data_IF_585301605107
#
_entry.id   IF_585301605107
#
_cell.length_a   1.000
_cell.length_b   1.000
_cell.length_c   1.000
_cell.angle_alpha   90.00
_cell.angle_beta   90.00
_cell.angle_gamma   90.00
#
_symmetry.space_group_name_H-M   'P 1'
#
loop_
_entity.id
_entity.type
_entity.pdbx_description
1 polymer ?
#
# COMPACT_ATOMS: atom_id res chain seq x y z
N UNK A 1 -23.00 5.29 24.54
CA UNK A 1 -22.35 6.35 23.12
C UNK A 1 -21.72 6.96 24.42
N UNK A 2 -20.75 7.07 24.56
CA UNK A 2 -19.37 7.92 24.63
C UNK A 2 -19.25 8.95 23.22
N UNK A 3 -19.29 9.81 23.43
CA UNK A 3 -18.67 10.53 22.49
C UNK A 3 -17.05 10.99 22.38
N UNK A 4 -16.95 10.26 21.88
CA UNK A 4 -15.03 10.05 21.53
C UNK A 4 -14.37 10.98 21.03
N UNK A 5 -14.17 11.88 21.53
CA UNK A 5 -13.64 13.23 20.99
C UNK A 5 -12.59 12.70 19.92
N UNK A 6 -12.65 13.44 18.93
CA UNK A 6 -11.77 13.05 17.63
C UNK A 6 -10.25 14.02 18.03
N UNK A 7 -9.24 13.17 17.93
CA UNK A 7 -8.01 14.03 18.46
C UNK A 7 -7.35 14.69 16.83
N UNK A 8 -6.65 15.90 17.48
CA UNK A 8 -6.62 16.73 16.39
C UNK A 8 -4.93 16.98 17.02
N UNK A 9 -4.21 16.12 16.93
CA UNK A 9 -2.75 16.40 16.62
C UNK A 9 -1.80 17.65 15.90
N UNK A 10 -0.90 18.63 16.63
CA UNK A 10 -0.01 19.33 16.04
C UNK A 10 1.26 18.58 15.46
N UNK A 11 1.92 18.78 14.44
CA UNK A 11 3.24 18.39 14.20
C UNK A 11 4.10 18.90 14.82
N UNK A 12 5.25 17.31 15.50
CA UNK A 12 6.40 17.64 16.17
C UNK A 12 7.01 17.98 15.72
N UNK A 13 7.15 18.05 14.59
CA UNK A 13 8.26 18.62 13.30
C UNK A 13 7.96 18.94 11.64
N UNK A 14 8.56 19.24 11.34
CA UNK A 14 8.04 19.41 9.72
C UNK A 14 9.27 19.85 9.36
N UNK A 15 9.45 19.09 7.73
CA UNK A 15 10.32 19.71 6.92
C UNK A 15 9.86 19.91 5.47
N UNK A 16 10.65 20.56 4.98
CA UNK A 16 10.11 20.99 3.28
C UNK A 16 11.21 20.44 2.42
N UNK A 17 10.83 19.59 1.45
CA UNK A 17 11.23 19.24 -0.02
C UNK A 17 11.68 19.93 -0.70
N UNK A 18 12.48 19.87 -2.04
CA UNK A 18 12.92 20.57 -2.96
C UNK A 18 11.51 20.07 -3.97
N UNK A 19 11.31 18.85 -4.05
CA UNK A 19 10.20 18.28 -4.89
C UNK A 19 8.86 17.92 -4.10
N UNK A 20 7.74 17.74 -4.80
CA UNK A 20 6.80 16.89 -4.23
C UNK A 20 6.63 15.50 -4.14
N UNK A 21 6.68 15.22 -2.30
CA UNK A 21 6.72 14.08 -2.18
C UNK A 21 5.39 13.40 -2.68
N UNK A 22 6.18 11.55 -3.13
CA UNK A 22 4.81 10.97 -3.98
C UNK A 22 4.07 9.90 -3.08
N UNK A 23 5.62 9.13 -2.47
CA UNK A 23 5.36 8.11 -2.02
C UNK A 23 6.57 7.72 -0.44
N UNK A 24 6.07 7.59 0.58
CA UNK A 24 6.80 7.37 1.60
C UNK A 24 6.63 5.77 2.13
N UNK A 25 7.51 5.34 2.77
CA UNK A 25 7.67 4.45 3.79
C UNK A 25 9.03 4.08 4.73
N UNK A 26 8.75 3.27 5.96
CA UNK A 26 10.12 3.07 6.94
C UNK A 26 11.02 1.73 6.15
N UNK A 27 11.81 1.50 6.42
CA UNK A 27 12.71 0.95 5.73
C UNK A 27 12.32 -0.43 6.65
N UNK A 28 12.11 -1.60 6.21
CA UNK A 28 11.80 -2.53 7.04
C UNK A 28 13.22 -3.25 7.60
N UNK A 29 14.29 -3.07 7.08
CA UNK A 29 16.04 -3.63 7.63
C UNK A 29 16.70 -2.52 8.59
N UNK A 30 15.96 -1.38 8.12
CA UNK A 30 16.96 -0.08 8.74
C UNK A 30 15.43 0.68 9.30
N UNK A 31 15.03 0.40 10.55
CA UNK A 31 13.48 1.02 10.92
C UNK A 31 13.23 2.76 11.38
N UNK A 32 14.39 3.04 11.84
CA UNK A 32 14.98 4.39 11.61
C UNK A 32 15.03 5.04 10.41
N UNK A 33 14.84 4.08 9.92
CA UNK A 33 15.32 5.30 8.39
C UNK A 33 13.76 5.38 7.28
N UNK A 34 13.80 6.04 6.88
CA UNK A 34 12.63 6.91 5.89
C UNK A 34 12.71 6.82 4.75
N UNK A 35 12.48 6.12 3.42
CA UNK A 35 12.37 6.35 2.25
C UNK A 35 11.38 7.30 1.67
N UNK A 36 11.72 8.49 1.02
CA UNK A 36 10.73 9.06 0.53
C UNK A 36 10.80 9.15 -0.58
N UNK A 37 9.87 8.97 -1.91
CA UNK A 37 10.24 9.34 -3.25
C UNK A 37 9.30 11.05 -3.61
N UNK A 38 9.84 11.16 -4.91
CA UNK A 38 8.94 12.53 -5.37
C UNK A 38 8.37 12.09 -6.64
N UNK A 39 7.34 13.25 -6.90
CA UNK A 39 7.07 13.74 -8.60
C UNK A 39 7.37 15.34 -8.69
N UNK A 40 7.91 15.15 -10.02
CA UNK A 40 7.85 16.55 -10.46
C UNK A 40 7.48 16.42 -11.97
N UNK A 41 6.32 17.38 -12.11
CA UNK A 41 5.94 17.56 -13.54
C UNK A 41 6.63 19.01 -13.68
N UNK A 42 7.16 18.90 -14.57
CA UNK A 42 7.43 20.44 -15.45
C UNK A 42 6.92 20.60 -16.94
N UNK A 43 6.03 21.90 -16.94
CA UNK A 43 5.57 22.22 -18.42
C UNK A 43 6.57 23.17 -19.17
N UNK A 44 7.17 22.49 -20.60
CA UNK A 44 7.83 23.49 -20.89
C UNK A 44 7.27 24.28 -21.77
N UNK A 45 7.56 25.58 -21.67
CA UNK A 45 6.18 27.13 -22.76
C UNK A 45 7.22 27.39 -23.13
N UNK A 46 8.09 26.28 -23.99
CA UNK A 46 8.97 26.85 -24.83
C UNK A 46 8.16 26.45 -26.47
N UNK A 47 7.06 24.82 -26.27
CA UNK A 47 6.70 24.73 -27.65
C UNK A 47 6.47 26.17 -28.29
N UNK A 48 7.25 26.04 -29.74
CA UNK A 48 5.81 27.33 -30.70
C UNK A 48 4.28 26.96 -31.20
N UNK A 49 3.78 27.81 -31.03
CA UNK A 49 2.30 28.06 -31.23
C UNK A 49 1.60 26.41 -31.94
N UNK A 50 2.13 26.02 -32.68
CA UNK A 50 1.98 24.74 -33.46
C UNK A 50 2.56 23.38 -32.75
N UNK A 51 3.23 22.97 -31.72
CA UNK A 51 3.90 21.87 -31.00
C UNK A 51 2.99 21.73 -29.86
N UNK A 52 2.80 20.63 -28.89
CA UNK A 52 2.15 20.46 -27.47
C UNK A 52 3.31 20.68 -26.82
N UNK A 53 2.90 21.19 -25.90
CA UNK A 53 4.05 21.52 -25.01
C UNK A 53 4.53 19.66 -24.25
N UNK A 54 6.37 20.00 -24.36
CA UNK A 54 6.40 18.65 -23.62
C UNK A 54 6.63 18.84 -22.25
N UNK A 55 5.58 18.03 -21.54
CA UNK A 55 5.89 18.22 -20.31
C UNK A 55 6.85 16.66 -20.05
N UNK A 56 7.99 17.41 -18.91
CA UNK A 56 8.86 16.42 -18.53
C UNK A 56 8.51 16.27 -16.73
N UNK A 57 8.26 14.81 -16.95
CA UNK A 57 8.15 14.22 -15.15
C UNK A 57 9.95 13.91 -14.73
N UNK A 58 9.68 14.06 -13.54
CA UNK A 58 11.27 13.60 -12.75
C UNK A 58 11.12 13.91 -11.56
N UNK A 59 12.04 13.04 -10.86
CA UNK A 59 11.50 12.62 -9.28
C UNK A 59 13.03 12.25 -8.93
N UNK A 60 12.72 11.67 -7.50
CA UNK A 60 13.97 11.31 -6.84
C UNK A 60 13.62 10.35 -5.49
N UNK A 61 14.40 9.90 -5.12
CA UNK A 61 14.66 8.97 -3.95
C UNK A 61 15.34 9.52 -2.54
N UNK A 62 14.75 9.75 -1.70
CA UNK A 62 15.35 10.43 -0.91
C UNK A 62 15.28 9.63 0.82
N UNK A 63 16.64 9.47 1.18
CA UNK A 63 16.91 8.49 2.36
C UNK A 63 16.83 9.57 3.71
N UNK A 64 16.07 9.39 4.29
CA UNK A 64 16.21 10.15 5.74
C UNK A 64 16.47 9.08 6.88
N UNK A 65 17.23 9.48 7.82
CA UNK A 65 16.79 9.01 9.56
C UNK A 65 16.16 9.68 10.39
N UNK A 66 15.33 8.77 10.82
CA UNK A 66 14.47 9.31 12.07
C UNK A 66 14.86 9.24 13.36
N UNK A 67 15.03 10.11 14.25
CA UNK A 67 15.19 10.30 15.18
C UNK A 67 13.99 10.10 16.39
N UNK A 68 13.11 8.78 16.74
CA UNK A 68 12.20 8.34 17.71
C UNK A 68 11.93 9.47 18.77
N UNK A 69 13.37 9.81 19.67
CA UNK A 69 13.26 10.83 20.48
C UNK A 69 13.21 12.40 20.56
N UNK A 70 14.08 13.14 19.60
CA UNK A 70 13.42 14.29 18.76
C UNK A 70 12.61 14.23 17.58
N UNK A 71 11.52 13.13 17.57
CA UNK A 71 10.97 13.27 16.38
C UNK A 71 10.99 14.02 14.81
N UNK A 72 12.20 13.80 14.69
CA UNK A 72 13.27 14.38 13.73
C UNK A 72 13.69 13.82 12.48
N UNK A 73 13.65 13.94 11.25
CA UNK A 73 14.04 13.29 10.30
C UNK A 73 15.27 14.42 9.49
N UNK A 74 16.39 13.71 9.34
CA UNK A 74 17.71 13.97 8.85
C UNK A 74 17.98 13.36 7.97
N UNK A 75 18.45 14.09 6.36
CA UNK A 75 18.81 13.77 5.31
C UNK A 75 19.65 13.10 4.95
N UNK A 76 20.04 11.83 4.49
CA UNK A 76 21.02 10.48 4.55
C UNK A 76 21.82 10.81 2.94
N UNK A 77 20.52 10.22 2.41
CA UNK A 77 21.14 9.81 0.77
C UNK A 77 19.66 10.59 -0.24
N UNK A 78 20.14 11.26 -1.60
CA UNK A 78 19.41 11.63 -2.10
C UNK A 78 19.92 11.11 -3.60
N UNK A 79 18.99 10.54 -4.70
CA UNK A 79 19.67 9.87 -6.04
C UNK A 79 17.97 10.55 -6.84
N UNK A 80 18.64 11.55 -7.85
CA UNK A 80 17.62 11.99 -8.87
C UNK A 80 17.33 11.08 -10.16
N UNK A 81 16.30 10.98 -10.60
CA UNK A 81 15.79 10.27 -11.55
C UNK A 81 14.84 10.91 -12.55
N UNK A 82 15.36 10.64 -13.52
CA UNK A 82 14.69 11.04 -14.93
C UNK A 82 13.34 11.16 -15.15
N UNK A 83 12.70 10.38 -14.16
CA UNK A 83 11.30 9.68 -14.20
C UNK A 83 10.63 10.31 -13.20
N UNK A 84 9.24 10.66 -12.64
CA UNK A 84 8.82 10.70 -11.80
C UNK A 84 8.33 9.14 -10.66
N UNK A 85 8.11 9.11 -10.01
CA UNK A 85 7.85 8.23 -8.52
C UNK A 85 6.53 8.03 -8.67
N UNK A 86 5.69 7.19 -9.13
CA UNK A 86 4.24 6.58 -9.05
C UNK A 86 3.99 6.03 -7.96
N UNK A 87 4.65 4.64 -7.62
CA UNK A 87 4.48 4.05 -6.25
C UNK A 87 6.14 3.71 -6.10
N UNK A 88 5.96 3.15 -5.02
CA UNK A 88 7.41 2.07 -4.66
C UNK A 88 6.76 0.91 -3.51
N UNK A 89 7.09 -0.24 -3.18
CA UNK A 89 7.31 -1.00 -2.22
C UNK A 89 8.04 -2.24 -1.91
N UNK A 90 8.65 -2.52 -0.74
CA UNK A 90 9.18 -2.98 -0.31
C UNK A 90 8.78 -4.80 -0.58
N UNK A 91 10.02 -5.80 -0.66
CA UNK A 91 9.19 -6.69 -0.87
C UNK A 91 9.52 -7.66 0.40
N UNK A 92 7.96 -8.33 0.10
CA UNK A 92 7.73 -9.15 1.42
C UNK A 92 8.98 -10.43 1.37
N UNK A 93 9.40 -11.21 0.50
CA UNK A 93 10.41 -11.77 0.66
C UNK A 93 11.99 -11.41 1.33
N UNK A 94 12.18 -10.18 0.60
CA UNK A 94 13.12 -9.84 0.71
C UNK A 94 13.80 -8.06 1.55
N UNK A 95 13.50 -8.01 2.64
CA UNK A 95 12.96 -6.65 3.18
C UNK A 95 13.85 -5.68 2.59
N UNK A 96 15.19 -6.01 2.26
CA UNK A 96 16.31 -4.87 1.67
C UNK A 96 15.65 -4.58 0.20
N UNK A 97 15.22 -5.18 -0.33
CA UNK A 97 14.71 -5.22 -1.66
C UNK A 97 13.43 -4.22 -1.89
N UNK A 98 13.65 -3.17 -2.60
CA UNK A 98 12.64 -2.54 -3.33
C UNK A 98 12.30 -2.34 -4.89
N UNK A 99 11.10 -2.13 -5.09
CA UNK A 99 10.56 -2.15 -6.62
C UNK A 99 10.05 -0.41 -6.70
N UNK A 100 10.12 0.09 -7.86
CA UNK A 100 9.93 1.71 -7.97
C UNK A 100 9.13 1.62 -9.20
N UNK A 101 7.64 1.56 -9.28
CA UNK A 101 6.86 2.51 -10.09
C UNK A 101 6.99 3.24 -10.79
N UNK A 102 7.24 3.96 -12.10
CA UNK A 102 8.35 4.85 -12.91
C UNK A 102 7.01 5.86 -13.63
N UNK A 103 7.17 6.74 -13.90
CA UNK A 103 6.45 7.84 -14.96
C UNK A 103 6.76 7.67 -16.50
N UNK A 104 7.08 5.82 -16.61
CA UNK A 104 7.68 5.04 -17.80
C UNK A 104 6.86 3.98 -18.01
N UNK A 105 7.09 3.19 -19.19
CA UNK A 105 6.70 1.69 -18.69
C UNK A 105 8.12 0.67 -17.97
N UNK A 106 8.38 1.30 -16.53
CA UNK A 106 9.66 0.79 -15.86
C UNK A 106 9.51 0.66 -14.98
N UNK A 107 9.82 -0.75 -14.22
CA UNK A 107 10.21 -0.58 -12.37
C UNK A 107 11.34 -0.93 -12.45
N UNK A 108 12.04 0.21 -11.64
CA UNK A 108 13.08 0.03 -11.20
C UNK A 108 13.90 -0.49 -9.77
N UNK A 109 14.60 -1.63 -9.47
CA UNK A 109 14.58 -2.42 -8.45
C UNK A 109 16.37 -1.60 -7.96
N UNK A 110 15.82 -1.69 -6.73
CA UNK A 110 17.04 -0.94 -5.52
C UNK A 110 16.92 -2.03 -4.37
N UNK A 111 18.14 -1.69 -3.74
CA UNK A 111 18.54 -2.36 -1.87
C UNK A 111 18.21 -1.18 -1.16
N UNK A 112 17.90 -1.14 0.03
CA UNK A 112 18.27 -1.18 1.25
C UNK A 112 19.80 -1.89 1.94
N UNK A 113 21.30 -0.79 1.47
CA UNK A 113 22.46 -1.61 2.35
C UNK A 113 22.56 -0.93 3.45
N UNK A 114 22.67 -1.60 4.53
CA UNK A 114 22.70 -1.21 5.63
C UNK A 114 24.04 -2.09 6.64
N UNK A 115 24.84 -2.12 7.76
CA UNK A 115 25.76 -3.06 7.99
C UNK A 115 25.02 -4.11 8.99
N UNK A 116 25.22 -5.47 8.07
CA UNK A 116 25.56 -6.77 8.39
C UNK A 116 26.45 -6.64 9.71
N UNK A 117 27.02 -6.18 10.72
CA UNK A 117 27.58 -6.61 11.81
C UNK A 117 28.52 -5.53 11.68
N UNK A 118 28.88 -4.40 10.75
CA UNK A 118 30.10 -3.24 11.30
C UNK A 118 29.36 -1.76 11.76
N UNK A 119 30.19 -1.73 13.10
CA UNK A 119 29.40 -0.07 13.83
C UNK A 119 29.41 1.30 13.11
N UNK A 120 30.34 1.11 11.96
CA UNK A 120 30.25 2.59 11.23
C UNK A 120 29.82 2.41 9.57
N UNK A 121 29.42 1.19 8.89
CA UNK A 121 28.79 1.60 7.81
C UNK A 121 27.14 2.67 7.56
N UNK A 122 27.34 3.40 6.71
CA UNK A 122 26.40 4.47 6.78
C UNK A 122 25.19 3.53 5.71
N UNK A 123 23.85 3.65 6.01
CA UNK A 123 22.48 2.90 5.67
C UNK A 123 22.95 3.40 4.32
N UNK A 124 22.46 2.90 3.02
CA UNK A 124 22.38 3.65 1.80
C UNK A 124 21.25 2.75 0.60
N UNK A 125 20.60 3.77 -0.70
CA UNK A 125 19.65 3.01 -1.61
C UNK A 125 21.00 2.70 -2.59
N UNK A 126 20.62 1.19 -3.05
CA UNK A 126 21.74 0.95 -4.30
C UNK A 126 21.06 0.71 -5.13
N UNK A 127 21.47 1.12 -6.56
CA UNK A 127 20.61 0.56 -7.86
C UNK A 127 20.78 -0.93 -8.02
N UNK A 128 19.84 -1.57 -8.32
CA UNK A 128 20.00 -3.30 -8.67
C UNK A 128 20.16 -3.28 -9.96
N UNK A 129 18.27 -3.09 -10.71
CA UNK A 129 18.50 -3.07 -12.11
C UNK A 129 16.74 -2.37 -12.69
N UNK A 130 16.41 -2.57 -13.83
CA UNK A 130 15.01 -2.16 -14.39
C UNK A 130 15.24 -2.89 -15.25
N UNK A 131 13.15 -2.90 -15.15
CA UNK A 131 12.75 -3.96 -16.00
C UNK A 131 11.99 -3.15 -16.91
N UNK A 132 12.09 -3.55 -17.87
CA UNK A 132 10.35 -2.62 -19.07
C UNK A 132 9.35 -3.77 -18.65
N UNK A 133 8.44 -3.05 -18.88
CA UNK A 133 7.09 -3.66 -17.90
C UNK A 133 5.94 -3.23 -18.51
N UNK A 134 5.91 -2.59 -19.99
CA UNK A 134 5.10 -2.51 -20.69
C UNK A 134 5.87 -2.12 -22.44
N UNK A 135 5.05 -2.58 -23.45
CA UNK A 135 6.05 -2.84 -24.79
C UNK A 135 5.82 -0.87 -25.42
N UNK A 136 4.87 -0.15 -24.96
CA UNK A 136 4.10 0.77 -25.37
C UNK A 136 5.35 1.86 -24.78
N UNK A 137 5.77 2.50 -25.21
CA UNK A 137 7.20 3.78 -24.16
C UNK A 137 5.88 5.15 -23.44
N UNK A 138 4.93 5.07 -23.67
CA UNK A 138 4.03 6.47 -23.16
C UNK A 138 3.29 5.69 -22.40
N UNK A 139 3.30 4.73 -21.82
CA UNK A 139 2.22 3.88 -20.76
C UNK A 139 3.46 4.07 -19.12
N UNK A 140 2.54 4.48 -18.70
CA UNK A 140 2.61 4.93 -16.97
C UNK A 140 2.42 3.74 -16.32
N UNK A 141 3.74 3.03 -15.03
CA UNK A 141 3.48 2.34 -14.72
C UNK A 141 2.82 2.82 -13.41
N UNK A 142 1.37 2.89 -12.77
CA UNK A 142 1.24 3.55 -11.90
C UNK A 142 1.04 2.95 -10.40
N UNK A 143 0.80 1.08 -10.43
CA UNK A 143 0.82 1.00 -9.07
C UNK A 143 1.31 -0.54 -9.29
N UNK A 144 2.25 -1.09 -7.91
CA UNK A 144 2.72 -2.14 -7.94
C UNK A 144 2.50 -2.85 -7.08
N UNK A 145 2.36 -4.58 -6.85
CA UNK A 145 1.92 -5.50 -5.55
C UNK A 145 2.98 -6.39 -5.73
N UNK A 146 3.64 -6.91 -4.63
CA UNK A 146 4.39 -8.19 -4.66
C UNK A 146 4.02 -8.97 -5.03
N UNK A 147 4.28 -9.90 -5.39
CA UNK A 147 3.99 -11.46 -5.16
C UNK A 147 4.10 -11.67 -3.76
N UNK A 148 2.89 -12.39 -2.97
CA UNK A 148 3.09 -12.82 -1.90
C UNK A 148 4.16 -14.20 -1.71
N UNK A 149 5.27 -13.61 -0.42
CA UNK A 149 5.55 -15.10 -0.15
C UNK A 149 5.07 -15.92 1.12
N UNK A 150 4.00 -16.79 0.43
CA UNK A 150 3.25 -18.05 1.38
C UNK A 150 4.19 -18.46 2.60
N UNK A 151 3.94 -18.33 3.83
CA UNK A 151 4.84 -19.08 4.71
C UNK A 151 5.12 -20.39 4.04
N UNK A 152 6.09 -20.86 4.97
CA UNK A 152 7.38 -21.95 5.17
C UNK A 152 6.57 -22.65 6.12
N UNK A 153 5.48 -23.38 5.66
CA UNK A 153 4.91 -25.05 5.89
C UNK A 153 5.96 -25.40 5.05
N UNK A 154 6.95 -26.20 5.66
CA UNK A 154 7.90 -27.08 4.90
C UNK A 154 7.00 -28.84 5.00
N UNK A 155 6.21 -28.97 4.46
CA UNK A 155 5.91 -29.76 3.94
C UNK A 155 6.50 -30.31 2.46
N UNK A 156 7.96 -31.07 2.47
CA UNK A 156 8.36 -31.16 1.38
C UNK A 156 7.94 -31.71 0.12
N UNK A 157 6.36 -32.13 0.33
CA UNK A 157 6.13 -33.37 -0.61
C UNK A 157 5.16 -32.63 -1.37
N UNK A 158 4.29 -31.37 -1.06
CA UNK A 158 3.07 -30.81 -1.60
C UNK A 158 3.49 -29.60 -2.17
N UNK A 159 5.24 -28.98 -2.35
CA UNK A 159 5.72 -27.65 -3.14
C UNK A 159 5.58 -27.24 -4.14
N UNK A 160 4.61 -26.33 -4.65
CA UNK A 160 4.34 -25.43 -5.41
C UNK A 160 5.48 -24.08 -5.01
N UNK A 161 6.26 -23.60 -5.75
CA UNK A 161 7.40 -22.73 -5.78
C UNK A 161 7.04 -21.58 -5.73
N UNK A 162 6.64 -20.66 -4.76
CA UNK A 162 5.93 -19.40 -5.10
C UNK A 162 7.28 -18.77 -5.84
N UNK A 163 6.40 -18.14 -6.72
CA UNK A 163 7.65 -17.45 -7.84
C UNK A 163 7.79 -15.60 -7.17
N UNK A 164 9.02 -15.63 -7.36
CA UNK A 164 9.32 -13.96 -7.14
C UNK A 164 8.49 -13.19 -7.92
N UNK A 165 8.34 -12.06 -7.92
CA UNK A 165 7.66 -11.18 -8.59
C UNK A 165 6.82 -10.25 -8.23
N UNK A 166 5.89 -9.24 -9.31
CA UNK A 166 5.00 -8.38 -8.79
C UNK A 166 3.97 -7.77 -9.93
N UNK A 167 2.85 -7.65 -9.35
CA UNK A 167 1.69 -6.82 -10.36
C UNK A 167 2.43 -5.23 -10.21
N UNK A 168 1.82 -5.17 -11.66
CA UNK A 168 2.12 -3.68 -12.17
C UNK A 168 0.46 -3.39 -12.57
N UNK A 169 0.15 -2.25 -12.58
CA UNK A 169 -0.72 -1.56 -13.20
C UNK A 169 -0.55 -0.10 -14.34
N UNK A 170 -1.33 -0.12 -14.82
CA UNK A 170 -1.09 0.99 -15.84
C UNK A 170 -2.32 1.97 -16.40
N UNK A 171 -1.86 3.42 -16.75
CA UNK A 171 -2.68 4.01 -17.31
C UNK A 171 -3.84 3.64 -18.63
N UNK A 172 -3.72 2.36 -19.02
CA UNK A 172 -4.29 1.98 -19.86
C UNK A 172 -5.24 1.14 -19.88
N UNK A 173 -5.23 0.70 -18.39
CA UNK A 173 -6.23 0.23 -18.00
C UNK A 173 -5.66 -1.08 -17.91
N UNK A 174 -4.57 -1.70 -18.14
CA UNK A 174 -3.82 -3.07 -18.24
C UNK A 174 -3.61 -2.96 -16.76
N UNK A 175 -3.39 -4.64 -16.17
CA UNK A 175 -2.55 -5.21 -14.96
C UNK A 175 -1.94 -6.56 -15.85
N UNK A 176 -0.84 -5.92 -15.23
CA UNK A 176 0.27 -7.25 -15.30
C UNK A 176 1.04 -8.08 -14.38
N UNK A 177 1.01 -9.05 -14.10
CA UNK A 177 1.84 -9.92 -13.34
C UNK A 177 3.07 -10.35 -14.19
N UNK A 178 4.29 -10.17 -13.25
CA UNK A 178 6.02 -9.78 -13.56
C UNK A 178 6.18 -11.06 -12.81
N UNK A 179 6.45 -12.54 -13.05
CA UNK A 179 7.24 -13.28 -12.50
C UNK A 179 8.35 -14.10 -12.68
N UNK A 180 9.12 -14.57 -12.19
CA UNK A 180 10.26 -15.69 -12.56
C UNK A 180 10.35 -16.83 -11.41
N UNK A 181 10.83 -17.91 -12.10
CA UNK A 181 11.61 -19.17 -11.53
C UNK A 181 12.97 -18.68 -10.55
N UNK A 182 13.63 -17.76 -11.28
CA UNK A 182 14.91 -16.72 -10.37
C UNK A 182 14.34 -15.84 -9.48
N UNK A 183 15.35 -15.51 -8.37
CA UNK A 183 15.15 -14.64 -7.88
C UNK A 183 14.64 -12.91 -9.04
N UNK A 184 13.96 -12.24 -8.72
CA UNK A 184 13.55 -11.10 -9.34
C UNK A 184 14.48 -9.67 -9.95
N UNK A 185 15.58 -9.67 -8.85
CA UNK A 185 17.04 -9.35 -9.47
C UNK A 185 18.50 -9.53 -10.18
N UNK A 186 17.64 -11.34 -10.51
CA UNK A 186 18.74 -11.54 -10.93
C UNK A 186 19.02 -11.25 -12.33
N UNK A 187 20.51 -10.78 -12.70
CA UNK A 187 20.71 -9.78 -13.97
C UNK A 187 21.04 -10.82 -15.03
N UNK A 188 20.99 -12.43 -14.93
CA UNK A 188 21.24 -12.86 -16.24
C UNK A 188 20.12 -13.04 -16.85
N UNK A 189 20.08 -13.16 -17.87
CA UNK A 189 18.48 -13.45 -18.95
C UNK A 189 17.82 -14.21 -19.21
N UNK A 190 17.17 -14.02 -17.63
CA UNK A 190 16.31 -14.78 -17.03
C UNK A 190 15.26 -14.30 -17.76
N UNK A 191 13.89 -15.38 -18.37
CA UNK A 191 12.66 -14.75 -18.56
C UNK A 191 11.46 -14.35 -17.71
N UNK A 192 11.50 -13.31 -17.34
CA UNK A 192 10.48 -12.55 -17.11
C UNK A 192 9.17 -13.07 -17.92
N UNK A 193 8.30 -13.92 -17.19
CA UNK A 193 6.98 -14.35 -17.84
C UNK A 193 5.83 -13.11 -17.18
N UNK A 194 5.09 -12.59 -17.95
CA UNK A 194 3.80 -11.63 -17.74
C UNK A 194 2.96 -12.59 -17.65
N UNK A 195 1.65 -11.75 -17.30
CA UNK A 195 0.42 -12.60 -16.94
C UNK A 195 -0.33 -11.18 -17.25
N UNK A 196 -1.36 -11.08 -18.11
CA UNK A 196 -1.91 -9.88 -18.43
C UNK A 196 -2.90 -9.87 -18.59
N UNK A 197 -3.90 -9.09 -17.54
CA UNK A 197 -5.70 -8.27 -17.55
C UNK A 197 -5.72 -7.49 -17.84
N UNK A 198 -6.91 -7.68 -18.84
CA UNK A 198 -7.25 -6.25 -19.66
C UNK A 198 -8.30 -6.02 -19.19
N UNK A 199 -8.52 -4.28 -18.48
CA UNK A 199 -9.63 -3.66 -18.55
C UNK A 199 -9.78 -2.63 -19.10
N UNK A 200 -11.08 -1.72 -18.56
CA UNK A 200 -11.43 -0.70 -19.49
C UNK A 200 -10.17 0.13 -19.87
N UNK A 201 -9.81 1.03 -20.81
CA UNK A 201 -9.05 1.47 -21.37
C UNK A 201 -8.47 3.15 -20.29
N UNK A 202 -8.60 3.09 -18.85
CA UNK A 202 -8.36 4.22 -17.85
C UNK A 202 -7.76 4.00 -17.25
N UNK A 203 -6.93 4.62 -16.42
CA UNK A 203 -5.88 4.49 -15.14
C UNK A 203 -6.40 3.40 -14.14
N UNK A 204 -5.53 2.61 -13.85
CA UNK A 204 -5.57 1.56 -12.83
C UNK A 204 -4.89 2.24 -12.13
N UNK A 205 -5.81 2.69 -10.31
CA UNK A 205 -4.80 3.43 -9.67
C UNK A 205 -4.31 2.66 -8.47
N UNK A 206 -4.67 1.47 -8.44
CA UNK A 206 -4.32 0.36 -6.91
C UNK A 206 -4.52 -0.69 -7.64
N UNK A 207 -3.34 -1.75 -7.20
CA UNK A 207 -3.09 -3.38 -7.38
C UNK A 207 -3.05 -3.78 -5.73
N UNK A 208 -3.49 -4.93 -5.08
CA UNK A 208 -3.23 -5.41 -4.10
C UNK A 208 -3.53 -7.00 -4.55
N UNK A 209 -2.53 -7.47 -3.82
CA UNK A 209 -2.54 -8.73 -3.36
C UNK A 209 -3.17 -9.49 -2.33
N UNK A 210 -3.57 -11.16 -2.23
CA UNK A 210 -4.17 -10.88 -1.06
C UNK A 210 -3.82 -12.91 -1.21
N UNK A 211 -3.11 -13.42 -0.20
CA UNK A 211 -3.11 -14.61 0.36
C UNK A 211 -4.34 -15.61 0.91
N UNK A 212 -5.15 -16.34 0.19
CA UNK A 212 -6.52 -17.08 0.93
C UNK A 212 -6.17 -18.47 1.10
N UNK A 213 -6.57 -18.66 2.33
CA UNK A 213 -6.12 -20.22 3.19
C UNK A 213 -7.25 -21.02 2.34
N UNK A 214 -6.97 -21.55 1.38
CA UNK A 214 -8.07 -23.11 1.12
C UNK A 214 -7.92 -24.56 1.35
N UNK A 215 -8.48 -25.32 1.84
CA UNK A 215 -8.08 -26.64 2.08
C UNK A 215 -6.73 -26.80 2.66
N UNK A 216 -5.78 -26.21 3.25
CA UNK A 216 -4.53 -26.21 3.72
C UNK A 216 -3.73 -25.57 2.40
N UNK A 217 -4.19 -24.78 1.72
CA UNK A 217 -3.56 -24.97 0.10
C UNK A 217 -3.60 -23.21 0.18
N UNK A 218 -2.60 -21.61 0.04
CA UNK A 218 -2.00 -21.21 -0.04
C UNK A 218 -2.38 -20.63 -1.51
N UNK A 219 -3.44 -19.66 -1.73
CA UNK A 219 -3.92 -19.39 -2.92
C UNK A 219 -3.87 -17.78 -3.30
N UNK A 220 -3.16 -17.28 -4.31
CA UNK A 220 -2.96 -16.26 -4.31
C UNK A 220 -4.16 -15.39 -5.08
N UNK A 221 -4.54 -14.06 -4.56
CA UNK A 221 -5.82 -13.39 -5.48
C UNK A 221 -5.26 -12.00 -5.89
N UNK A 222 -5.18 -11.45 -6.58
CA UNK A 222 -5.20 -10.26 -7.07
C UNK A 222 -6.11 -9.06 -7.25
N UNK A 223 -6.46 -7.93 -7.05
CA UNK A 223 -7.07 -6.97 -7.02
C UNK A 223 -6.70 -6.22 -7.46
N UNK A 224 -7.81 -5.18 -8.58
CA UNK A 224 -7.56 -4.09 -9.14
C UNK A 224 -8.40 -2.90 -8.56
N UNK A 225 -8.06 -1.84 -8.49
CA UNK A 225 -9.21 -0.70 -8.41
C UNK A 225 -8.68 0.73 -9.53
N UNK A 226 -10.31 0.94 -10.54
CA UNK A 226 -9.46 2.27 -11.03
C UNK A 226 -10.49 3.23 -11.20
N UNK A 227 -10.11 4.05 -11.94
CA UNK A 227 -10.82 5.47 -12.15
C UNK A 227 -11.91 5.56 -12.41
N UNK A 228 -12.66 4.42 -12.84
CA UNK A 228 -13.80 4.30 -13.53
C UNK A 228 -14.97 3.84 -12.29
N UNK A 229 -14.35 3.31 -10.73
CA UNK A 229 -15.54 2.94 -9.73
C UNK A 229 -15.47 1.95 -9.56
N UNK A 230 -14.41 0.42 -10.69
CA UNK A 230 -14.60 -0.55 -10.37
C UNK A 230 -13.86 -1.09 -9.38
N UNK A 231 -13.95 -2.15 -8.76
CA UNK A 231 -13.12 -3.23 -7.98
C UNK A 231 -12.97 -4.46 -9.08
N UNK A 232 -11.68 -5.03 -9.46
CA UNK A 232 -11.59 -6.18 -10.47
C UNK A 232 -10.99 -7.34 -9.15
N UNK A 233 -11.34 -8.22 -9.56
CA UNK A 233 -10.55 -9.43 -8.78
C UNK A 233 -9.84 -10.75 -9.83
N UNK A 234 -9.13 -11.66 -9.55
CA UNK A 234 -9.03 -12.51 -10.12
C UNK A 234 -7.93 -13.65 -9.23
N UNK A 235 -8.54 -15.01 -9.13
CA UNK A 235 -7.79 -16.03 -8.40
C UNK A 235 -6.43 -16.92 -9.45
N UNK A 236 -5.24 -16.53 -9.18
CA UNK A 236 -3.95 -17.15 -9.60
C UNK A 236 -3.76 -18.53 -8.41
N UNK A 237 -4.87 -19.74 -9.50
CA UNK A 237 -4.04 -20.99 -8.56
C UNK A 237 -2.70 -21.34 -8.93
N UNK A 238 -2.42 -21.05 -10.40
CA UNK A 238 -0.77 -21.02 -10.84
C UNK A 238 -0.52 -19.74 -11.62
N UNK A 239 0.46 -19.41 -10.86
CA UNK A 239 1.57 -18.44 -11.55
C UNK A 239 3.02 -19.12 -12.20
N UNK A 240 2.48 -19.63 -13.54
CA UNK A 240 3.27 -20.10 -14.39
C UNK A 240 4.54 -19.03 -14.99
N UNK A 241 5.58 -19.72 -15.05
CA UNK A 241 7.26 -19.17 -15.62
C UNK A 241 7.12 -19.61 -17.52
N UNK A 242 6.50 -20.70 -17.73
CA UNK A 242 6.83 -21.33 -18.86
C UNK A 242 6.32 -20.89 -20.09
N UNK A 243 6.41 -20.18 -20.90
CA UNK A 243 5.65 -20.25 -22.86
C UNK A 243 4.37 -19.65 -23.02
N UNK A 244 4.25 -18.61 -23.57
CA UNK A 244 3.19 -17.90 -23.95
C UNK A 244 2.36 -17.03 -22.86
N UNK A 245 2.50 -16.49 -22.46
CA UNK A 245 1.57 -15.54 -21.57
C UNK A 245 0.41 -15.50 -22.26
N UNK A 246 -0.65 -16.33 -21.81
CA UNK A 246 -1.97 -15.77 -22.31
C UNK A 246 -2.73 -14.95 -21.65
N UNK A 247 -3.57 -13.90 -22.48
CA UNK A 247 -4.51 -13.33 -22.13
C UNK A 247 -5.52 -13.44 -21.17
N UNK A 248 -5.26 -13.55 -19.68
CA UNK A 248 -6.59 -14.01 -18.40
C UNK A 248 -7.67 -12.37 -18.65
N UNK A 249 -8.75 -13.07 -18.25
CA UNK A 249 -9.77 -12.26 -17.98
C UNK A 249 -9.90 -11.74 -16.49
N UNK A 250 -10.14 -11.02 -16.27
CA UNK A 250 -11.27 -10.90 -14.89
C UNK A 250 -12.02 -11.74 -14.14
N UNK A 251 -12.21 -12.44 -13.10
CA UNK A 251 -13.21 -13.41 -12.66
C UNK A 251 -14.23 -12.67 -12.14
N UNK A 252 -14.09 -12.16 -11.43
CA UNK A 252 -14.64 -11.06 -10.73
C UNK A 252 -14.69 -9.49 -11.13
N UNK A 253 -15.92 -9.11 -11.28
CA UNK A 253 -15.72 -7.06 -11.61
C UNK A 253 -16.85 -7.08 -10.52
N UNK A 254 -17.20 -5.63 -9.73
CA UNK A 254 -18.58 -5.52 -9.04
C UNK A 254 -18.78 -4.20 -9.96
N UNK A 255 -18.59 -4.12 -11.13
CA UNK A 255 -19.92 -2.97 -12.11
C UNK A 255 -19.80 -1.90 -11.85
N UNK A 256 -18.89 -1.17 -10.85
CA UNK A 256 -18.55 0.39 -10.20
C UNK A 256 -19.75 0.06 -9.62
N UNK A 257 -20.61 -0.87 -8.93
CA UNK A 257 -21.55 0.03 -8.40
C UNK A 257 -21.81 0.11 -6.57
N UNK A 258 -20.22 0.22 -6.07
CA UNK A 258 -20.19 -0.03 -5.10
C UNK A 258 -19.20 1.37 -4.59
N UNK A 259 -19.23 2.11 -5.26
CA UNK A 259 -18.42 3.73 -5.32
C UNK A 259 -18.80 4.30 -5.87
N UNK A 260 -18.81 5.46 -5.68
CA UNK A 260 -19.15 7.02 -6.74
C UNK A 260 -18.73 7.64 -7.24
N UNK A 261 -16.63 7.47 -7.13
CA UNK A 261 -15.88 7.53 -7.88
C UNK A 261 -14.61 6.57 -7.54
N UNK A 262 -13.58 6.94 -8.60
CA UNK A 262 -12.19 5.75 -8.92
C UNK A 262 -11.73 5.39 -7.63
N UNK A 263 -11.68 3.81 -7.92
CA UNK A 263 -10.75 3.31 -6.41
C UNK A 263 -9.30 3.64 -5.99
N UNK A 264 -9.41 4.00 -5.22
CA UNK A 264 -7.80 4.94 -5.02
C UNK A 264 -6.86 3.70 -3.87
N UNK A 265 -7.63 3.15 -2.66
CA UNK A 265 -6.71 1.81 -2.30
C UNK A 265 -7.16 1.25 -1.71
N UNK A 266 -7.07 -0.36 -1.66
CA UNK A 266 -7.28 -1.65 -1.74
C UNK A 266 -6.75 -2.35 -0.40
N UNK A 267 -6.67 -2.69 0.74
CA UNK A 267 -6.79 -3.26 1.78
C UNK A 267 -7.10 -4.72 2.13
N UNK A 268 -7.30 -6.07 1.59
CA UNK A 268 -7.65 -7.00 1.88
C UNK A 268 -7.65 -6.97 3.19
N UNK A 269 -8.33 -8.12 4.11
CA UNK A 269 -8.48 -7.81 5.59
C UNK A 269 -8.50 -9.11 5.97
N UNK A 270 -9.51 -9.52 5.28
CA UNK A 270 -9.35 -11.36 5.49
C UNK A 270 -10.69 -12.51 4.26
N UNK A 271 -10.67 -13.14 3.88
CA UNK A 271 -11.45 -13.75 3.15
C UNK A 271 -12.27 -15.27 4.35
N UNK A 272 -13.43 -15.45 3.55
CA UNK A 272 -14.29 -16.26 3.89
C UNK A 272 -14.64 -17.03 2.73
N UNK A 273 -16.18 -18.48 2.80
CA UNK A 273 -15.75 -19.14 1.83
C UNK A 273 -16.22 -18.55 0.40
N UNK A 274 -17.20 -17.18 1.15
CA UNK A 274 -17.69 -16.30 -0.42
C UNK A 274 -17.21 -15.94 -0.82
N UNK A 275 -16.24 -14.94 -0.49
CA UNK A 275 -15.58 -13.57 -0.86
C UNK A 275 -14.45 -13.38 0.25
N UNK A 276 -13.84 -12.01 -0.40
CA UNK A 276 -12.71 -11.88 0.42
C UNK A 276 -13.65 -10.13 1.11
N UNK A 277 -13.11 -9.64 2.21
CA UNK A 277 -13.60 -8.43 2.39
C UNK A 277 -12.17 -7.73 2.66
N UNK A 278 -12.77 -6.60 2.20
CA UNK A 278 -11.88 -5.30 1.53
C UNK A 278 -12.18 -4.36 1.85
N UNK A 279 -10.64 -3.79 2.57
CA UNK A 279 -11.22 -2.09 3.43
C UNK A 279 -10.59 -0.95 1.89
N UNK A 280 -11.72 -0.37 1.38
CA UNK A 280 -11.52 0.53 0.53
C UNK A 280 -11.24 1.83 0.23
N UNK A 281 -10.63 2.63 -0.23
CA UNK A 281 -10.85 3.87 -0.24
C UNK A 281 -10.69 4.65 -1.92
N UNK A 282 -11.37 5.59 -2.22
CA UNK A 282 -12.26 6.17 -3.02
C UNK A 282 -11.68 7.73 -3.76
N UNK A 283 -12.06 7.96 -4.44
CA UNK A 283 -11.60 9.50 -5.01
C UNK A 283 -12.97 10.24 -4.20
N UNK A 284 -13.99 9.62 -3.61
CA UNK A 284 -15.65 10.08 -3.02
C UNK A 284 -15.22 9.95 -1.73
N UNK A 285 -14.29 10.50 -1.27
CA UNK A 285 -14.30 10.85 0.00
C UNK A 285 -14.56 9.85 0.99
N UNK A 286 -15.32 8.43 0.61
CA UNK A 286 -15.12 7.57 1.55
C UNK A 286 -14.18 6.33 1.68
N UNK A 287 -14.06 5.55 2.71
CA UNK A 287 -14.11 4.31 2.92
C UNK A 287 -14.87 3.40 3.33
N UNK A 288 -14.75 2.22 2.79
CA UNK A 288 -15.59 0.92 2.84
C UNK A 288 -15.45 0.01 3.14
N UNK A 289 -16.15 -0.55 3.60
CA UNK A 289 -15.68 -2.36 4.00
C UNK A 289 -16.52 -2.86 3.31
N UNK A 290 -16.39 -3.77 2.57
CA UNK A 290 -16.75 -4.39 1.26
C UNK A 290 -16.66 -6.01 1.06
N UNK A 291 -17.49 -6.49 1.28
CA UNK A 291 -17.54 -8.17 0.66
C UNK A 291 -17.67 -8.17 -0.62
N UNK A 292 -16.24 -8.11 -1.65
CA UNK A 292 -16.16 -8.20 -3.03
C UNK A 292 -16.23 -10.04 -3.43
N UNK A 293 -17.25 -10.26 -4.10
CA UNK A 293 -17.61 -11.14 -4.38
C UNK A 293 -18.59 -10.91 -5.50
N UNK A 294 -19.09 -12.01 -6.28
CA UNK A 294 -19.52 -12.04 -7.88
C UNK A 294 -20.80 -10.75 -7.45
N UNK A 295 -21.97 -10.67 -6.35
CA UNK A 295 -22.64 -9.75 -5.95
C UNK A 295 -22.28 -8.86 -5.13
N UNK A 296 -21.24 -8.24 -5.08
CA UNK A 296 -20.75 -7.49 -4.22
C UNK A 296 -21.41 -6.50 -3.11
N UNK A 297 -20.96 -6.16 -2.33
CA UNK A 297 -21.66 -5.42 -1.17
C UNK A 297 -20.68 -4.52 -0.25
N UNK A 298 -21.54 -3.59 0.27
CA UNK A 298 -20.97 -2.60 1.35
C UNK A 298 -21.31 -3.16 2.39
N UNK A 299 -20.33 -3.16 3.37
CA UNK A 299 -20.95 -3.76 4.63
C UNK A 299 -21.05 -2.26 5.67
N UNK A 300 -20.07 -1.67 5.23
CA UNK A 300 -19.93 -0.06 6.43
C UNK A 300 -19.11 0.87 5.72
N UNK A 301 -19.75 2.28 5.52
CA UNK A 301 -18.99 3.46 4.74
C UNK A 301 -19.17 4.37 5.56
N UNK A 302 -18.09 5.37 5.35
CA UNK A 302 -17.80 6.49 6.01
C UNK A 302 -17.32 7.52 5.36
N UNK A 303 -17.63 8.95 4.88
CA UNK A 303 -16.91 9.65 4.76
C UNK A 303 -15.95 10.28 5.55
N UNK A 304 -14.72 10.47 5.51
CA UNK A 304 -13.17 10.96 5.93
C UNK A 304 -13.01 11.91 5.87
N UNK A 305 -13.68 12.76 4.68
CA UNK A 305 -13.44 13.93 4.44
C UNK A 305 -11.70 13.84 3.33
N UNK A 306 -12.09 13.96 2.19
CA UNK A 306 -11.13 14.04 0.96
C UNK A 306 -10.58 12.89 0.53
N UNK A 307 -10.10 13.16 -0.86
CA UNK A 307 -9.98 11.08 -1.48
C UNK A 307 -9.34 10.72 -1.02
N UNK A 308 -9.42 9.08 -0.73
CA UNK A 308 -8.74 8.57 -0.01
C UNK A 308 -7.75 7.54 -0.80
N UNK A 309 -6.87 8.42 -0.61
CA UNK A 309 -5.37 8.09 -1.70
C UNK A 309 -4.71 6.42 -0.64
N UNK A 310 -4.22 6.29 -0.21
CA UNK A 310 -3.69 5.70 0.69
C UNK A 310 -4.32 5.06 1.53
N UNK A 311 -3.96 3.58 1.86
CA UNK A 311 -4.21 3.21 3.35
C UNK A 311 -2.74 2.18 4.09
N UNK A 312 -2.52 2.92 5.11
CA UNK A 312 -1.83 1.96 5.87
C UNK A 312 -2.70 1.26 6.89
N UNK A 313 -2.28 -0.30 7.20
CA UNK A 313 -2.23 -0.70 8.12
C UNK A 313 -1.55 -0.99 9.31
N UNK A 314 -2.09 -0.59 10.68
CA UNK A 314 -0.95 -0.23 11.41
C UNK A 314 -1.51 -1.47 12.52
N UNK A 315 -2.18 -2.27 12.67
CA UNK A 315 -2.76 -2.91 13.72
C UNK A 315 -3.64 -4.06 13.25
N UNK A 316 -4.10 -4.98 13.69
CA UNK A 316 -5.11 -6.01 13.92
C UNK A 316 -5.05 -6.39 15.29
N UNK A 317 -6.06 -6.53 16.03
CA UNK A 317 -6.25 -7.20 17.15
C UNK A 317 -7.43 -8.25 17.15
N UNK A 318 -7.23 -9.40 17.13
CA UNK A 318 -8.37 -10.27 17.39
C UNK A 318 -8.14 -10.71 18.82
N UNK A 319 -9.68 -10.36 18.83
CA UNK A 319 -9.99 -10.58 20.15
C UNK A 319 -11.44 -11.86 20.40
N UNK A 320 -11.60 -13.26 20.93
CA UNK A 320 -12.13 -14.41 20.87
C UNK A 320 -11.69 -15.54 21.40
N UNK A 321 -12.75 -16.18 22.09
CA UNK A 321 -11.79 -17.59 22.73
C UNK A 321 -11.22 -17.77 23.79
N UNK A 322 -10.37 -16.88 24.23
CA UNK A 322 -8.99 -17.13 25.69
C UNK A 322 -8.72 -16.40 26.21
N UNK A 323 -8.90 -14.94 26.43
CA UNK A 323 -8.77 -13.94 27.26
C UNK A 323 -9.49 -13.27 28.10
N UNK A 324 -9.88 -13.95 29.35
CA UNK A 324 -10.91 -13.57 30.21
C UNK A 324 -10.50 -12.55 31.03
N UNK A 325 -8.86 -11.78 31.13
CA UNK A 325 -8.25 -11.46 32.41
C UNK A 325 -8.85 -10.07 32.16
N UNK A 326 -8.69 -9.48 31.42
CA UNK A 326 -9.82 -7.97 31.67
C UNK A 326 -10.43 -7.34 30.27
N UNK A 327 -12.08 -8.04 30.40
CA UNK A 327 -13.25 -7.13 29.77
C UNK A 327 -13.27 -6.23 29.51
N UNK A 328 -12.56 -5.53 28.63
CA UNK A 328 -13.16 -3.98 28.28
C UNK A 328 -14.87 -4.00 28.02
N UNK A 329 -15.07 -2.70 28.40
CA UNK A 329 -17.33 -2.32 28.35
C UNK A 329 -17.44 -2.65 27.32
N UNK A 330 -16.97 -2.69 25.97
CA UNK A 330 -17.44 -2.97 24.61
C UNK A 330 -17.43 -4.56 24.42
N UNK A 331 -17.06 -5.61 25.20
CA UNK A 331 -16.84 -6.53 24.84
C UNK A 331 -17.78 -7.66 25.57
N UNK A 332 -18.41 -7.24 26.48
CA UNK A 332 -20.11 -7.42 26.55
C UNK A 332 -21.03 -7.98 25.71
N UNK A 333 -21.11 -9.40 25.17
CA UNK A 333 -21.62 -10.03 24.40
C UNK A 333 -21.64 -10.33 23.17
N UNK A 334 -20.25 -10.23 23.04
CA UNK A 334 -19.66 -10.61 21.54
C UNK A 334 -18.74 -11.91 21.80
N UNK A 335 -18.92 -13.20 21.05
CA UNK A 335 -18.02 -14.11 20.89
C UNK A 335 -16.79 -13.71 20.29
N UNK A 336 -16.59 -13.20 18.71
CA UNK A 336 -15.32 -12.65 18.24
C UNK A 336 -15.74 -11.21 17.55
N UNK A 337 -14.06 -10.90 18.14
CA UNK A 337 -13.79 -8.85 17.31
C UNK A 337 -12.95 -8.95 16.85
N UNK A 338 -13.18 -8.25 15.50
CA UNK A 338 -11.41 -7.81 14.71
C UNK A 338 -11.45 -6.32 15.08
N UNK A 339 -10.77 -6.01 15.06
CA UNK A 339 -10.40 -4.50 14.90
C UNK A 339 -9.14 -3.95 14.44
N UNK A 340 -9.18 -3.40 13.28
CA UNK A 340 -8.25 -2.93 12.61
C UNK A 340 -7.66 -1.81 12.69
N UNK A 341 -6.58 -1.24 13.25
CA UNK A 341 -6.40 0.52 13.13
C UNK A 341 -5.22 0.59 11.79
N UNK A 342 -6.16 1.53 11.33
CA UNK A 342 -5.24 2.24 9.75
C UNK A 342 -4.92 4.21 9.67
N UNK A 343 -4.19 4.17 8.87
CA UNK A 343 -3.63 5.32 8.92
C UNK A 343 -4.23 5.65 7.32
N UNK A 344 -5.14 5.97 7.58
CA UNK A 344 -5.39 6.75 5.86
C UNK A 344 -4.63 8.54 5.09
N UNK A 345 -3.97 8.33 4.21
CA UNK A 345 -3.78 9.13 3.29
C UNK A 345 -5.12 10.09 2.73
N UNK A 346 -5.68 11.09 3.10
CA UNK A 346 -6.95 11.44 2.38
C UNK A 346 -7.15 12.59 1.61
N UNK A 347 -5.89 12.87 0.75
CA UNK A 347 -6.01 14.06 -0.49
C UNK A 347 -5.75 15.56 0.50
N UNK A 348 -6.52 16.51 0.36
CA UNK A 348 -7.18 17.86 1.09
C UNK A 348 -7.80 17.61 1.97
N UNK A 349 -8.04 17.04 2.73
CA UNK A 349 -8.57 15.81 4.29
C UNK A 349 -7.24 15.64 4.95
N UNK A 350 -6.06 15.68 4.44
CA UNK A 350 -5.20 15.39 5.59
C UNK A 350 -4.94 13.91 6.27
N UNK A 351 -3.86 13.46 6.85
CA UNK A 351 -4.68 12.62 7.04
C UNK A 351 -5.50 11.89 8.65
N UNK A 352 -5.57 10.48 8.41
CA UNK A 352 -6.60 10.24 9.18
C UNK A 352 -5.93 8.75 10.16
N UNK A 353 -6.27 8.84 11.63
CA UNK A 353 -6.44 7.53 12.14
C UNK A 353 -7.66 7.11 12.38
N UNK A 354 -8.15 5.46 11.78
CA UNK A 354 -9.64 4.79 12.13
C UNK A 354 -9.24 4.08 12.97
N UNK A 355 -10.32 3.13 13.16
CA UNK A 355 -10.15 2.15 13.68
C UNK A 355 -11.86 0.91 12.60
N UNK A 356 -11.32 0.18 12.03
CA UNK A 356 -12.32 -1.14 11.42
C UNK A 356 -12.54 -1.82 12.50
N UNK A 357 -14.24 -1.83 13.10
CA UNK A 357 -14.03 -2.97 14.07
C UNK A 357 -15.34 -3.90 12.85
N UNK A 358 -15.32 -5.06 13.66
CA UNK A 358 -16.24 -6.20 12.96
C UNK A 358 -16.36 -7.11 14.57
N UNK A 359 -17.44 -7.32 14.73
CA UNK A 359 -18.09 -7.92 15.92
C UNK A 359 -19.05 -8.80 15.86
N UNK A 360 -18.81 -10.01 16.09
CA UNK A 360 -19.99 -10.75 15.81
C UNK A 360 -20.68 -11.85 17.36
N UNK A 361 -21.98 -12.05 17.45
CA UNK A 361 -22.57 -11.84 19.09
C UNK A 361 -23.04 -13.37 18.63
N UNK A 362 -23.16 -14.01 17.76
CA UNK A 362 -23.62 -15.73 17.13
C UNK A 362 -23.15 -16.28 16.15
N UNK A 363 -22.60 -17.32 16.51
CA UNK A 363 -22.02 -17.95 15.39
C UNK A 363 -22.68 -18.03 13.82
N UNK A 364 -23.71 -17.56 13.70
CA UNK A 364 -24.79 -17.47 12.37
C UNK A 364 -25.13 -15.94 12.21
N UNK A 365 -24.34 -15.36 12.99
CA UNK A 365 -24.38 -14.02 12.33
C UNK A 365 -23.71 -13.03 11.13
N UNK A 366 -24.25 -12.66 10.33
CA UNK A 366 -22.99 -11.63 9.46
C UNK A 366 -22.42 -10.51 9.89
N UNK A 367 -22.42 -10.76 11.61
CA UNK A 367 -21.61 -9.47 12.12
C UNK A 367 -21.90 -8.09 11.76
N UNK A 368 -21.06 -7.49 13.19
CA UNK A 368 -21.68 -5.59 12.47
C UNK A 368 -20.18 -5.12 12.31
N UNK A 369 -20.07 -4.41 11.35
CA UNK A 369 -19.24 -3.81 11.10
C UNK A 369 -19.18 -2.17 11.56
N UNK A 370 -17.89 -1.58 12.13
CA UNK A 370 -17.84 0.08 12.39
C UNK A 370 -16.56 0.66 11.77
N UNK A 371 -16.99 1.74 11.43
CA UNK A 371 -15.75 2.65 10.66
C UNK A 371 -15.64 3.83 12.27
N UNK A 372 -14.35 4.24 12.70
CA UNK A 372 -14.75 5.38 13.92
C UNK A 372 -13.22 5.77 13.45
N UNK A 373 -13.01 7.07 12.97
CA UNK A 373 -12.04 8.09 12.68
C UNK A 373 -12.04 8.45 14.63
N UNK A 374 -10.64 8.18 14.66
CA UNK A 374 -10.11 8.89 16.03
C UNK A 374 -9.17 9.33 16.29
N UNK A 375 -8.73 10.66 14.72
CA UNK A 375 -7.43 10.91 14.66
C UNK A 375 -7.42 11.82 13.71
N UNK A 376 -7.41 13.21 13.74
CA UNK A 376 -8.00 13.72 11.96
C UNK A 376 -6.26 15.12 12.16
N UNK A 377 -5.56 14.76 11.37
CA UNK A 377 -4.18 15.52 11.27
C UNK A 377 -4.18 16.53 9.84
N UNK A 378 -4.31 17.66 10.30
CA UNK A 378 -5.20 19.17 9.46
C UNK A 378 -4.13 20.48 8.89
N UNK A 379 -2.31 20.07 9.70
CA UNK A 379 -1.66 21.00 8.85
C UNK A 379 -1.47 21.33 7.31
N UNK A 380 -1.81 19.78 7.23
CA UNK A 380 -1.60 20.20 5.48
C UNK A 380 -1.89 21.44 4.86
N UNK A 381 -1.27 21.76 3.85
CA UNK A 381 -2.06 22.47 2.70
C UNK A 381 -2.14 22.51 1.35
N UNK A 382 -1.63 21.63 1.22
CA UNK A 382 -2.57 20.64 -0.10
C UNK A 382 -2.74 19.00 0.40
N UNK A 383 -2.33 18.29 -1.02
CA UNK A 383 -3.15 16.85 -1.24
C UNK A 383 -1.76 16.22 -0.25
N UNK A 384 -2.39 15.55 0.95
CA UNK A 384 -1.75 14.31 2.05
C UNK A 384 -1.71 12.77 0.74
N UNK A 385 -1.09 12.50 -0.20
CA UNK A 385 -0.42 11.68 -0.88
C UNK A 385 0.53 10.49 -0.27
N UNK A 386 1.19 10.56 0.88
CA UNK A 386 1.79 9.60 1.00
C UNK A 386 2.24 9.75 2.86
N UNK A 387 1.76 8.59 3.59
CA UNK A 387 1.63 8.25 5.20
C UNK A 387 2.51 7.01 5.52
N UNK A 388 2.96 6.85 6.59
CA UNK A 388 3.54 5.99 6.95
C UNK A 388 3.81 6.16 8.61
N UNK A 389 4.32 4.70 9.29
CA UNK A 389 4.15 4.81 10.59
C UNK A 389 5.44 4.71 10.95
N UNK A 390 6.06 4.83 12.17
CA UNK A 390 7.11 4.27 13.21
C UNK A 390 7.06 2.91 13.96
N UNK A 391 7.73 1.73 13.18
CA UNK A 391 7.16 0.54 13.62
C UNK A 391 8.07 0.35 15.52
N UNK A 392 8.99 1.10 15.32
CA UNK A 392 9.89 0.66 16.32
C UNK A 392 11.60 -0.51 15.85
N UNK A 393 12.47 -0.37 16.78
CA UNK A 393 13.40 -1.14 16.58
C UNK A 393 13.38 -2.87 16.23
N UNK A 394 12.23 -2.95 17.61
CA UNK A 394 11.85 -4.37 17.64
C UNK A 394 11.08 -5.25 16.46
N UNK A 395 10.81 -3.82 15.18
CA UNK A 395 10.29 -5.13 13.83
C UNK A 395 8.65 -5.54 13.86
N UNK A 396 8.17 -5.47 15.10
CA UNK A 396 6.72 -5.96 15.12
C UNK A 396 5.69 -5.18 15.30
N UNK A 397 4.49 -5.79 15.49
CA UNK A 397 2.99 -5.32 15.70
C UNK A 397 3.35 -5.40 17.44
N UNK A 398 4.70 -5.82 17.81
CA UNK A 398 4.48 -5.31 19.50
C UNK A 398 5.12 -4.12 19.91
N UNK A 399 4.52 -3.02 19.70
CA UNK A 399 4.64 -1.59 20.95
C UNK A 399 4.79 -2.35 22.08
N UNK A 400 5.95 -1.97 22.40
CA UNK A 400 5.57 -2.31 24.25
C UNK A 400 4.31 -2.10 24.77
N UNK A 401 3.75 -2.42 25.49
CA UNK A 401 2.61 -2.87 25.89
C UNK A 401 2.06 -1.51 26.75
N UNK A 402 2.94 -0.75 27.12
CA UNK A 402 2.54 0.14 28.12
C UNK A 402 2.86 1.83 27.14
N UNK A 403 3.20 2.22 25.48
CA UNK A 403 3.07 3.32 25.00
C UNK A 403 1.85 3.06 23.97
N UNK A 404 0.54 3.18 24.18
CA UNK A 404 -0.51 3.59 23.44
C UNK A 404 -0.37 4.44 22.22
N UNK A 405 0.59 4.67 21.86
CA UNK A 405 0.55 5.74 20.94
C UNK A 405 0.87 5.70 19.88
N UNK A 406 1.27 6.13 18.66
CA UNK A 406 1.69 5.69 17.06
C UNK A 406 2.55 7.26 16.59
N UNK A 407 3.27 6.90 16.19
CA UNK A 407 4.60 7.87 15.12
C UNK A 407 4.11 7.89 14.07
N UNK A 408 3.38 9.05 13.52
CA UNK A 408 3.37 9.28 11.78
C UNK A 408 4.21 10.00 11.50
N UNK A 409 4.35 9.63 10.14
CA UNK A 409 5.44 10.48 9.01
C UNK A 409 4.04 10.64 8.24
N UNK A 410 3.66 12.16 7.71
CA UNK A 410 2.81 12.24 6.52
C UNK A 410 3.30 13.34 5.59
N UNK A 411 3.07 13.62 4.49
CA UNK A 411 3.41 14.82 3.46
C UNK A 411 2.37 14.75 2.83
N UNK A 412 2.56 16.37 2.35
CA UNK A 412 1.80 16.99 1.53
C UNK A 412 2.76 17.36 0.34
N UNK A 413 1.31 17.21 -1.31
CA UNK A 413 2.21 17.57 -2.44
C UNK A 413 2.82 18.79 -2.55
N UNK A 414 1.60 19.63 -3.42
CA UNK A 414 1.85 20.80 -3.75
C UNK A 414 2.77 21.49 -2.31
N UNK A 415 2.77 21.96 -1.08
CA UNK A 415 3.41 22.83 -0.75
C UNK A 415 4.74 21.65 0.04
N UNK A 416 4.85 20.47 -0.74
CA UNK A 416 6.42 19.62 -0.62
C UNK A 416 6.41 19.39 1.23
N UNK A 417 5.67 19.52 1.93
CA UNK A 417 5.68 19.36 3.23
C UNK A 417 6.19 17.79 4.16
N UNK A 418 6.49 17.74 4.70
CA UNK A 418 6.27 16.62 5.76
C UNK A 418 6.54 16.87 6.74
N UNK A 419 5.63 16.03 7.88
CA UNK A 419 5.02 16.33 8.75
C UNK A 419 5.61 14.92 9.68
N UNK A 420 5.85 15.18 11.16
CA UNK A 420 5.96 14.08 12.40
C UNK A 420 4.94 14.35 13.03
N UNK A 421 3.96 13.50 13.62
CA UNK A 421 3.22 13.77 14.68
C UNK A 421 2.59 12.51 15.58
N UNK A 422 2.28 12.71 16.58
CA UNK A 422 2.10 11.54 17.58
C UNK A 422 0.45 11.47 17.80
N UNK A 423 0.35 10.29 17.88
CA UNK A 423 -1.89 10.27 18.42
C UNK A 423 -1.52 8.83 19.11
N UNK A 424 -3.03 9.04 20.19
CA UNK A 424 -3.06 8.07 20.83
C UNK A 424 -4.08 6.76 20.17
N UNK A 425 -3.51 5.50 20.49
CA UNK A 425 -3.96 4.25 19.31
C UNK A 425 -4.86 2.96 20.39
#
# INVERSE_FOLDING_TARGET
MTDSTIESPASLSTLFLDQPPSCLAFCPTAPDHVLISTYLLTENPGAAENSTPESVRTGSLQLFRFDPHLCHLSPVQKLYLDSAVFDFQFSPRDPTLFAVALSTPVVSLYRIEGPSGEPNASVKIVFVRSINVHENASQLALFLAWIPSGGSSRDENDGQEIKDGFAVSFSDGRVSVFCTDAGIESTNEIAISEIRFTGYPIEVWYVAFYLKTVEHKQISVLFAGDDMQHVRGVTLEEIECSGNVSSRAWQVDDRGRCHDAGVTAIVPLFADEVGTILLTGSYDEHIRVYHFKPRSEVLASKNIGGGVWRLRLIKIELLGDADRSTPSQWQLGYKRIRSYLVLASCMHGGARLLRVNHSVQREDDEGHWEIDVTTEFKEHQSMNYASDFYKGRKGGFETDTQDRTVLCVTSSFYDKRVCVWKAST
#
